data_IF_139558589643
#
_entry.id   IF_139558589643
#
_cell.length_a   1.000
_cell.length_b   1.000
_cell.length_c   1.000
_cell.angle_alpha   90.00
_cell.angle_beta   90.00
_cell.angle_gamma   90.00
#
_symmetry.space_group_name_H-M   'P 1'
#
loop_
_entity.id
_entity.type
_entity.pdbx_description
1 polymer ?
#
# COMPACT_ATOMS: atom_id res chain seq x y z
N UNK A 1 -4.14 21.72 -16.40
CA UNK A 1 -3.41 21.25 -15.33
C UNK A 1 -4.13 21.14 -13.81
N UNK A 2 -5.13 20.09 -13.75
CA UNK A 2 -5.95 20.13 -12.41
C UNK A 2 -5.41 19.90 -11.46
N UNK A 3 -5.32 20.58 -10.39
CA UNK A 3 -4.36 20.66 -9.06
C UNK A 3 -4.19 19.12 -8.73
N UNK A 4 -3.25 18.22 -8.44
CA UNK A 4 -2.90 17.44 -7.77
C UNK A 4 -3.16 17.91 -6.32
N UNK A 5 -4.30 17.64 -5.96
CA UNK A 5 -4.47 17.92 -4.10
C UNK A 5 -3.55 17.29 -3.30
N UNK A 6 -2.77 17.57 -3.10
CA UNK A 6 -2.37 16.87 -2.04
C UNK A 6 -2.62 16.11 -0.43
N UNK A 7 -2.48 15.16 -0.42
CA UNK A 7 -2.53 15.09 1.05
C UNK A 7 -2.32 15.91 2.12
N UNK A 8 -3.25 15.84 3.22
CA UNK A 8 -2.69 17.24 3.96
C UNK A 8 -1.26 16.42 4.82
N UNK A 9 -0.87 16.65 5.68
CA UNK A 9 0.36 16.13 6.71
C UNK A 9 -0.17 15.00 7.60
N UNK A 10 -1.73 15.85 7.96
CA UNK A 10 -2.26 14.47 8.76
C UNK A 10 -2.54 13.51 8.43
N UNK A 11 -3.51 14.00 6.99
CA UNK A 11 -3.44 12.62 6.40
C UNK A 11 -2.21 11.30 5.71
N UNK A 12 -0.97 12.26 5.43
CA UNK A 12 0.26 11.78 4.92
C UNK A 12 0.53 11.20 6.27
N UNK A 13 0.67 11.32 7.14
CA UNK A 13 1.45 11.01 8.98
C UNK A 13 0.47 9.36 9.25
N UNK A 14 -0.98 9.56 8.65
CA UNK A 14 -1.97 8.51 8.91
C UNK A 14 -1.78 7.72 8.24
N UNK A 15 -2.26 7.71 7.18
CA UNK A 15 -2.23 7.17 5.86
C UNK A 15 -1.22 6.54 5.36
N UNK A 16 -0.31 7.24 5.11
CA UNK A 16 1.12 6.96 4.13
C UNK A 16 2.38 6.46 5.11
N UNK A 17 2.77 7.23 5.85
CA UNK A 17 3.95 7.14 6.65
C UNK A 17 4.62 5.70 6.82
N UNK A 18 3.53 5.48 7.81
CA UNK A 18 3.50 4.07 8.54
C UNK A 18 3.32 2.98 7.83
N UNK A 19 2.54 2.98 6.44
CA UNK A 19 2.78 1.71 5.96
C UNK A 19 4.04 1.74 5.24
N UNK A 20 4.46 3.16 4.58
CA UNK A 20 5.59 3.16 3.59
C UNK A 20 6.78 2.77 4.18
N UNK A 21 7.04 2.96 6.11
CA UNK A 21 7.91 2.59 7.05
C UNK A 21 8.30 0.82 7.12
N UNK A 22 6.98 0.52 7.33
CA UNK A 22 6.77 -0.99 7.36
C UNK A 22 7.79 -1.68 6.39
N UNK A 23 6.79 -1.74 5.22
CA UNK A 23 7.25 -1.64 3.97
C UNK A 23 8.90 -1.96 3.35
N UNK A 24 9.40 -0.83 3.44
CA UNK A 24 10.95 -0.60 3.40
C UNK A 24 11.27 -1.23 4.53
N UNK A 25 11.04 -1.95 5.30
CA UNK A 25 11.48 -2.60 6.17
C UNK A 25 11.35 -4.07 6.05
N UNK A 26 10.32 -4.52 5.10
CA UNK A 26 10.24 -5.69 4.89
C UNK A 26 10.54 -5.92 3.66
N UNK A 27 10.65 -5.08 2.85
CA UNK A 27 11.72 -5.23 1.49
C UNK A 27 12.81 -5.68 2.05
N UNK A 28 13.87 -4.66 3.01
CA UNK A 28 15.28 -4.70 3.29
C UNK A 28 15.21 -5.94 3.66
N UNK A 29 14.40 -6.41 4.75
CA UNK A 29 14.58 -8.10 5.36
C UNK A 29 15.00 -9.18 3.89
N UNK A 30 14.63 -8.54 3.05
CA UNK A 30 14.38 -9.62 1.92
C UNK A 30 15.60 -9.68 1.09
N UNK A 31 16.46 -8.37 1.45
CA UNK A 31 17.83 -8.05 0.96
C UNK A 31 17.62 -7.14 -0.15
N UNK A 32 16.37 -6.90 -0.06
CA UNK A 32 15.94 -5.42 -1.08
C UNK A 32 16.92 -4.14 -0.79
N UNK A 33 17.74 -3.34 -1.40
CA UNK A 33 18.37 -1.49 -0.71
C UNK A 33 17.06 -1.19 -1.16
N UNK A 34 16.29 -0.75 -1.78
CA UNK A 34 15.01 0.13 -1.83
C UNK A 34 14.01 -0.49 -1.77
N UNK A 35 12.70 0.55 -1.46
CA UNK A 35 11.23 -0.92 -1.41
C UNK A 35 11.04 -0.89 -2.60
N UNK A 36 11.48 0.11 -3.85
CA UNK A 36 11.18 0.30 -5.08
C UNK A 36 11.92 -1.13 -5.80
N UNK A 37 12.58 -1.85 -5.21
CA UNK A 37 13.59 -3.15 -5.79
C UNK A 37 12.69 -4.18 -5.51
N UNK A 38 11.80 -4.52 -4.89
CA UNK A 38 10.91 -5.19 -3.83
C UNK A 38 9.28 -5.00 -4.93
N UNK A 39 9.00 -5.54 -5.62
CA UNK A 39 7.67 -5.53 -6.27
C UNK A 39 6.87 -6.00 -5.03
N UNK A 40 6.51 -7.02 -4.93
CA UNK A 40 5.61 -7.64 -3.48
C UNK A 40 5.56 -7.05 -2.83
N UNK A 41 6.70 -6.19 -2.00
CA UNK A 41 6.43 -5.16 -0.82
C UNK A 41 6.13 -3.89 -1.82
N UNK A 42 6.26 -3.25 -2.76
CA UNK A 42 5.91 -2.14 -3.39
C UNK A 42 3.94 -2.27 -3.40
N UNK A 43 3.59 -4.03 -4.01
CA UNK A 43 2.32 -4.30 -4.26
C UNK A 43 1.46 -3.71 -2.63
N UNK A 44 1.91 -5.25 -1.07
CA UNK A 44 1.78 -4.60 -0.12
C UNK A 44 1.65 -3.38 0.45
N UNK A 45 2.60 -2.30 -0.16
CA UNK A 45 2.05 -1.15 0.37
C UNK A 45 0.64 -0.39 -0.19
N UNK A 46 0.46 -0.71 -1.36
CA UNK A 46 -0.68 -0.27 -1.87
C UNK A 46 -1.86 -0.93 -0.77
N UNK A 47 -1.59 -2.08 -0.94
CA UNK A 47 -2.79 -2.82 0.20
C UNK A 47 -3.32 -2.38 1.05
N UNK A 48 -2.04 -2.23 2.02
CA UNK A 48 -1.96 -1.20 3.65
C UNK A 48 -2.74 0.33 3.52
N UNK A 49 -1.87 0.82 2.77
CA UNK A 49 -1.91 2.42 2.48
C UNK A 49 -3.78 2.28 1.87
N UNK A 50 -4.27 1.67 0.93
CA UNK A 50 -5.84 1.56 0.43
C UNK A 50 -6.37 0.83 1.68
N UNK A 51 -5.99 0.16 2.39
CA UNK A 51 -6.64 -0.15 3.92
C UNK A 51 -6.96 0.89 5.13
N UNK A 52 -6.27 2.02 5.50
CA UNK A 52 -6.09 3.32 6.37
C UNK A 52 -6.73 3.96 5.39
N UNK A 53 -7.39 4.14 4.34
CA UNK A 53 -7.70 5.18 3.27
C UNK A 53 -9.11 4.78 3.48
N UNK A 54 -10.04 3.68 3.33
CA UNK A 54 -10.83 3.20 3.34
C UNK A 54 -11.38 3.76 5.28
N UNK A 55 -10.58 3.00 6.09
CA UNK A 55 -10.93 3.38 7.47
C UNK A 55 -11.12 4.63 7.57
N UNK A 56 -10.29 5.42 7.50
CA UNK A 56 -10.38 6.97 7.26
C UNK A 56 -11.51 7.52 6.86
N UNK A 57 -11.94 7.22 5.57
CA UNK A 57 -13.03 7.62 5.39
C UNK A 57 -14.31 7.14 5.73
N UNK A 58 -14.42 6.07 6.29
CA UNK A 58 -16.12 5.73 6.81
C UNK A 58 -15.60 5.87 8.55
N UNK A 59 -14.50 6.73 9.21
CA UNK A 59 -14.57 6.53 10.67
C UNK A 59 -14.95 8.61 11.01
N UNK A 60 -16.06 8.26 11.68
CA UNK A 60 -16.66 10.09 12.21
C UNK A 60 -15.33 10.20 13.03
N UNK A 61 -14.79 10.02 13.37
CA UNK A 61 -13.62 10.23 14.58
C UNK A 61 -12.34 10.32 13.53
N UNK A 62 -12.08 9.94 12.76
CA UNK A 62 -11.29 10.22 11.95
C UNK A 62 -11.11 11.71 11.23
N UNK A 63 -10.33 12.50 12.15
CA UNK A 63 -9.94 13.92 11.72
C UNK A 63 -11.66 14.96 11.91
N UNK A 64 -11.64 16.00 11.95
CA UNK A 64 -12.33 17.24 12.23
C UNK A 64 -12.89 16.94 10.58
N UNK A 65 -14.10 16.90 10.47
CA UNK A 65 -15.04 16.79 9.69
C UNK A 65 -15.03 17.64 8.56
N UNK A 66 -14.07 18.76 8.45
CA UNK A 66 -14.21 20.35 7.59
C UNK A 66 -12.95 19.82 7.51
N UNK A 67 -11.77 19.38 7.80
CA UNK A 67 -10.54 19.62 7.03
C UNK A 67 -10.05 17.87 5.98
N UNK A 68 -11.20 17.07 5.72
CA UNK A 68 -11.17 15.72 5.43
C UNK A 68 -10.55 16.22 3.99
N UNK A 69 -9.82 15.47 3.02
CA UNK A 69 -9.31 15.09 1.24
C UNK A 69 -10.58 14.90 1.11
N UNK A 70 -11.01 15.06 -0.38
CA UNK A 70 -12.12 14.63 -0.69
C UNK A 70 -11.56 12.88 -1.31
N UNK A 71 -12.93 12.19 -1.33
CA UNK A 71 -12.55 10.42 -1.66
C UNK A 71 -11.63 10.58 -2.72
N UNK A 72 -11.58 11.29 -3.93
CA UNK A 72 -10.93 11.07 -5.38
C UNK A 72 -9.82 11.52 -4.88
N UNK A 73 -9.46 12.15 -3.77
CA UNK A 73 -7.67 12.51 -3.60
C UNK A 73 -7.38 11.32 -3.19
N UNK A 74 -7.96 10.79 -1.87
CA UNK A 74 -7.71 10.05 -0.98
C UNK A 74 -7.83 8.67 -1.60
N UNK A 75 -8.35 8.23 -2.18
CA UNK A 75 -8.14 7.45 -3.27
C UNK A 75 -6.82 6.63 -4.01
N UNK A 76 -6.41 8.02 -4.30
CA UNK A 76 -5.30 8.01 -5.38
C UNK A 76 -3.86 7.96 -3.84
N UNK A 77 -3.88 7.73 -2.98
CA UNK A 77 -2.96 7.53 -1.89
C UNK A 77 -2.09 5.97 -2.01
N UNK A 78 -2.40 5.21 -2.31
CA UNK A 78 -1.59 4.13 -2.38
C UNK A 78 -0.88 4.24 -3.77
N UNK A 79 -1.32 4.34 -4.76
CA UNK A 79 -0.47 5.10 -6.10
C UNK A 79 0.65 6.08 -5.86
N UNK A 80 0.25 6.76 -4.95
CA UNK A 80 1.08 8.21 -4.49
C UNK A 80 1.70 7.79 -3.72
N UNK A 81 1.78 7.07 -2.79
CA UNK A 81 2.85 6.33 -1.87
C UNK A 81 3.73 5.51 -2.71
N UNK A 82 3.44 4.67 -3.58
CA UNK A 82 4.20 4.23 -4.87
C UNK A 82 5.13 5.22 -5.58
N UNK A 83 4.43 6.18 -6.08
CA UNK A 83 5.26 7.22 -6.68
C UNK A 83 6.37 7.88 -6.09
N UNK A 84 5.84 8.19 -4.73
CA UNK A 84 7.03 8.58 -3.88
C UNK A 84 8.05 7.68 -3.71
N UNK A 85 8.06 6.18 -3.43
CA UNK A 85 9.16 4.93 -3.39
C UNK A 85 9.98 5.11 -4.53
N UNK A 86 8.83 5.19 -5.27
CA UNK A 86 9.78 4.72 -6.76
C UNK A 86 10.49 6.36 -7.53
N UNK A 87 9.96 7.49 -7.17
CA UNK A 87 10.60 8.94 -6.79
C UNK A 87 12.24 8.72 -6.66
N UNK A 88 12.51 8.32 -5.61
CA UNK A 88 14.00 7.82 -5.10
C UNK A 88 15.13 7.19 -5.73
N UNK A 89 14.23 6.76 -7.10
CA UNK A 89 15.68 6.04 -8.00
C UNK A 89 15.83 7.16 -9.34
N UNK A 90 16.75 7.14 -9.79
CA UNK A 90 17.08 8.00 -10.58
C UNK A 90 16.85 7.25 -12.11
N UNK A 91 15.14 7.67 -12.28
CA UNK A 91 14.44 7.02 -13.25
C UNK A 91 14.14 8.05 -13.97
N UNK A 92 13.82 8.25 -15.38
CA UNK A 92 13.12 9.23 -16.07
C UNK A 92 11.36 9.11 -16.24
N UNK A 93 11.01 10.21 -16.43
CA UNK A 93 9.54 10.22 -16.21
C UNK A 93 8.89 9.14 -17.22
N UNK A 94 9.06 8.74 -18.18
CA UNK A 94 8.24 7.19 -18.81
C UNK A 94 8.31 6.13 -18.38
N UNK A 95 9.73 5.79 -17.52
CA UNK A 95 9.98 4.62 -16.46
C UNK A 95 9.05 4.54 -15.77
N UNK A 96 8.62 6.06 -14.73
CA UNK A 96 8.37 6.03 -13.83
C UNK A 96 6.73 5.70 -13.94
N UNK A 97 6.40 6.53 -14.70
CA UNK A 97 5.22 6.14 -15.41
C UNK A 97 4.65 4.79 -15.51
N UNK A 98 5.80 3.83 -16.48
CA UNK A 98 5.42 2.20 -16.71
C UNK A 98 5.41 1.76 -15.79
N UNK A 99 6.10 2.41 -14.65
CA UNK A 99 6.48 1.22 -13.32
C UNK A 99 4.97 1.63 -12.83
N UNK A 100 4.76 3.20 -12.69
CA UNK A 100 3.25 2.31 -11.53
C UNK A 100 1.91 2.29 -12.69
N UNK A 101 2.36 2.32 -14.01
CA UNK A 101 1.01 1.32 -14.09
C UNK A 101 0.85 -0.12 -14.20
N UNK A 102 2.25 -0.44 -14.26
CA UNK A 102 2.35 -1.88 -13.93
C UNK A 102 1.93 -2.11 -12.56
N UNK A 103 2.38 -1.60 -11.36
CA UNK A 103 1.90 -1.79 -10.02
C UNK A 103 0.56 -1.93 -10.20
N UNK A 104 -0.11 -0.96 -10.58
CA UNK A 104 -1.52 -0.59 -10.74
C UNK A 104 -2.42 -1.97 -11.47
N UNK A 105 -1.99 -2.71 -12.46
CA UNK A 105 -2.54 -3.46 -12.97
C UNK A 105 -2.03 -4.57 -12.27
N UNK A 106 -0.66 -5.03 -11.25
CA UNK A 106 -0.89 -6.10 -10.49
C UNK A 106 -1.61 -6.09 -9.23
N UNK A 107 -1.76 -5.30 -8.94
CA UNK A 107 -3.37 -4.31 -7.78
C UNK A 107 -4.28 -4.99 -8.68
N UNK A 108 -4.81 -4.94 -9.36
CA UNK A 108 -6.06 -5.25 -10.06
C UNK A 108 -5.96 -6.69 -10.37
N UNK A 109 -4.74 -7.38 -10.77
CA UNK A 109 -5.11 -8.77 -10.91
C UNK A 109 -4.43 -9.77 -9.61
N UNK A 110 -4.45 -9.33 -8.89
CA UNK A 110 -4.13 -9.83 -6.91
C UNK A 110 -5.62 -9.91 -6.52
N UNK A 111 -6.26 -8.57 -7.07
CA UNK A 111 -7.31 -8.20 -6.18
C UNK A 111 -8.55 -9.04 -7.12
N UNK A 112 -8.75 -9.29 -8.34
CA UNK A 112 -9.21 -10.27 -9.29
C UNK A 112 -9.56 -11.72 -8.44
N UNK A 113 -7.86 -12.34 -8.32
CA UNK A 113 -7.80 -13.38 -8.32
C UNK A 113 -8.11 -13.85 -6.66
N UNK A 114 -8.65 -13.10 -5.98
CA UNK A 114 -8.60 -13.43 -4.38
C UNK A 114 -7.30 -13.06 -3.66
N UNK A 115 -6.51 -12.34 -3.92
CA UNK A 115 -5.01 -13.23 -3.58
C UNK A 115 -4.71 -12.55 -1.99
N UNK A 116 -5.15 -11.46 -2.00
CA UNK A 116 -5.37 -10.72 -1.27
C UNK A 116 -6.05 -10.77 0.34
N UNK A 117 -6.60 -10.52 1.36
CA UNK A 117 -7.53 -10.26 2.47
C UNK A 117 -8.16 -9.00 1.98
N UNK A 118 -9.16 -8.42 2.27
CA UNK A 118 -9.75 -7.31 1.87
C UNK A 118 -8.68 -6.33 2.95
N UNK A 119 -8.88 -5.22 2.44
CA UNK A 119 -7.90 -4.16 3.13
C UNK A 119 -8.05 -3.78 4.25
N UNK A 120 -9.28 -3.54 4.57
CA UNK A 120 -9.68 -3.19 6.00
C UNK A 120 -9.62 -4.28 6.67
N UNK A 121 -10.27 -5.32 6.56
CA UNK A 121 -9.76 -6.53 7.59
C UNK A 121 -8.34 -6.40 7.78
N UNK A 122 -7.39 -6.42 7.16
CA UNK A 122 -5.69 -6.65 7.56
C UNK A 122 -5.28 -5.29 7.72
N UNK A 123 -6.15 -4.32 8.00
CA UNK A 123 -5.83 -2.95 9.01
C UNK A 123 -6.78 -2.30 9.80
N UNK A 124 -7.49 -2.95 10.39
CA UNK A 124 -8.15 -2.74 11.51
C UNK A 124 -7.56 -2.82 12.64
N UNK A 125 -6.79 -3.72 13.04
CA UNK A 125 -6.10 -3.24 14.08
C UNK A 125 -4.93 -2.29 14.67
N UNK A 126 -4.67 -2.10 13.23
CA UNK A 126 -3.46 -0.89 13.29
C UNK A 126 -4.19 0.59 12.94
N UNK A 127 -5.43 0.56 12.46
CA UNK A 127 -6.08 1.75 12.33
C UNK A 127 -6.64 2.21 13.86
N UNK A 128 -7.30 0.84 14.66
CA UNK A 128 -7.06 1.09 16.15
C UNK A 128 -6.49 1.56 16.80
N UNK A 129 -4.86 1.05 17.08
CA UNK A 129 -3.95 1.61 17.42
C UNK A 129 -3.43 2.86 16.85
N UNK A 130 -3.44 3.09 15.58
CA UNK A 130 -3.42 5.11 15.12
C UNK A 130 -4.47 5.64 16.06
N UNK A 131 -6.06 5.29 15.89
CA UNK A 131 -6.66 6.00 16.52
C UNK A 131 -6.66 6.42 18.09
N UNK A 132 -5.42 5.56 19.38
CA UNK A 132 -5.34 5.68 20.06
C UNK A 132 -4.17 6.36 20.70
N UNK A 133 -3.20 6.80 19.25
CA UNK A 133 -1.84 7.27 19.03
C UNK A 133 -1.06 6.69 19.64
N UNK A 134 -0.96 5.45 19.40
CA UNK A 134 0.05 4.22 19.95
C UNK A 134 0.53 3.44 18.49
N UNK A 135 1.66 4.47 18.35
CA UNK A 135 2.47 4.55 17.51
C UNK A 135 2.83 2.88 16.93
N UNK A 136 3.47 2.28 18.32
CA UNK A 136 4.30 1.20 18.31
C UNK A 136 3.28 0.15 18.05
N UNK A 137 2.15 -0.06 18.59
CA UNK A 137 0.97 -1.44 18.40
C UNK A 137 0.06 -1.14 16.57
N UNK A 138 0.35 0.48 16.35
CA UNK A 138 0.39 0.40 14.93
C UNK A 138 1.26 -0.34 14.09
N UNK A 139 3.00 0.20 14.11
CA UNK A 139 3.66 -0.39 13.40
C UNK A 139 3.61 -1.76 13.20
N UNK A 140 3.59 -2.34 14.29
CA UNK A 140 3.47 -3.76 14.79
C UNK A 140 2.29 -4.68 14.07
N UNK A 141 1.25 -3.89 13.96
CA UNK A 141 -0.20 -4.22 13.21
C UNK A 141 0.48 -4.89 11.59
N UNK A 142 0.68 -3.47 11.71
CA UNK A 142 1.10 -3.09 9.90
C UNK A 142 2.06 -4.10 9.63
N UNK A 143 3.42 -4.66 10.37
CA UNK A 143 4.39 -5.25 9.90
C UNK A 143 3.51 -6.36 10.01
N UNK A 144 2.82 -7.05 10.97
CA UNK A 144 1.96 -8.39 10.72
C UNK A 144 0.99 -8.44 9.59
N UNK A 145 0.33 -7.30 9.61
CA UNK A 145 -0.79 -7.36 7.65
C UNK A 145 0.03 -7.11 7.17
N UNK A 146 1.78 -6.20 6.73
CA UNK A 146 2.62 -6.57 5.29
C UNK A 146 2.66 -7.99 5.35
N UNK A 147 3.36 -8.77 6.20
CA UNK A 147 4.05 -10.24 6.67
C UNK A 147 2.88 -11.38 5.83
N UNK A 148 1.46 -11.19 6.48
CA UNK A 148 0.14 -11.83 5.61
C UNK A 148 0.18 -11.80 4.22
N UNK A 149 0.04 -10.09 3.73
CA UNK A 149 -0.33 -9.90 2.58
C UNK A 149 0.86 -10.32 1.59
N UNK A 150 2.02 -10.69 1.86
CA UNK A 150 3.18 -10.84 1.14
C UNK A 150 3.39 -12.17 1.21
N UNK A 151 3.28 -13.24 2.58
CA UNK A 151 3.16 -14.38 2.31
C UNK A 151 1.89 -14.87 1.19
N UNK A 152 1.16 -14.08 0.69
CA UNK A 152 -0.18 -14.41 0.57
C UNK A 152 0.16 -14.52 -1.17
N UNK A 153 0.89 -13.15 -1.64
CA UNK A 153 1.36 -13.09 -2.62
C UNK A 153 2.25 -14.21 -3.51
N UNK A 154 3.75 -14.39 -2.32
CA UNK A 154 4.67 -15.28 -2.93
C UNK A 154 3.55 -16.34 -2.76
N UNK A 155 2.96 -16.81 -2.22
CA UNK A 155 1.98 -18.40 -2.44
C UNK A 155 1.52 -18.66 -3.81
N UNK A 156 0.95 -17.49 -3.82
CA UNK A 156 0.16 -17.37 -5.48
C UNK A 156 0.99 -17.07 -6.69
N UNK A 157 2.46 -16.92 -6.39
CA UNK A 157 2.95 -16.79 -7.80
C UNK A 157 3.79 -18.06 -7.66
N UNK A 158 3.81 -18.58 -6.61
CA UNK A 158 4.61 -19.73 -6.81
C UNK A 158 3.54 -21.37 -7.06
N UNK A 159 2.14 -21.07 -7.05
CA UNK A 159 1.44 -21.71 -7.51
C UNK A 159 0.90 -21.61 -9.10
N UNK A 160 1.18 -20.46 -9.88
CA UNK A 160 1.07 -19.88 -10.85
C UNK A 160 2.44 -20.86 -11.52
N UNK A 161 3.44 -20.77 -10.85
CA UNK A 161 4.89 -20.82 -11.45
C UNK A 161 4.76 -22.56 -11.71
N UNK A 162 3.98 -23.68 -11.27
CA UNK A 162 3.48 -24.99 -11.44
C UNK A 162 3.01 -24.94 -12.05
N UNK A 163 1.86 -24.12 -12.70
CA UNK A 163 0.79 -24.91 -13.59
C UNK A 163 1.35 -24.58 -14.82
N UNK A 164 1.96 -26.03 -15.82
CA UNK A 164 2.44 -25.50 -16.51
C UNK A 164 1.08 -25.30 -17.84
N UNK A 165 2.02 -24.22 -19.04
CA UNK A 165 1.18 -24.29 -20.33
C UNK A 165 0.34 -24.93 -20.92
N UNK A 166 -1.00 -24.91 -20.49
CA UNK A 166 -1.67 -26.20 -21.35
C UNK A 166 -1.50 -25.49 -22.44
N UNK A 167 -0.79 -26.32 -23.56
CA UNK A 167 -0.48 -26.21 -24.91
C UNK A 167 -2.10 -25.99 -25.49
N UNK A 168 -2.38 -24.68 -26.06
CA UNK A 168 -3.66 -25.32 -26.77
C UNK A 168 -3.60 -24.69 -28.36
#
# INVERSE_FOLDING_TARGET
MSDIVALSETEYALLVAPPMKVTAHLAAARGHRQLFDDLPAMLVLMHLVRGLTEWYWVSPQAGDTHSRSPWATLSLAPLGACSMAIGLADMDEETRLTCLKALQAGQELLNMEGVLPSPTMLTENAWHALQHQDQGSAETALRNAGLLALQAIENWEARRAQTPAREH
#
